data_IF_862438377963
#
_entry.id   IF_862438377963
#
_cell.length_a   1.000
_cell.length_b   1.000
_cell.length_c   1.000
_cell.angle_alpha   90.00
_cell.angle_beta   90.00
_cell.angle_gamma   90.00
#
_symmetry.space_group_name_H-M   'P 1'
#
loop_
_entity.id
_entity.type
_entity.pdbx_description
1 polymer ?
#
# COMPACT_ATOMS: atom_id res chain seq x y z
N UNK A 1 -65.18 17.73 59.90
CA UNK A 1 -64.05 16.77 60.32
C UNK A 1 -64.35 15.84 59.73
N UNK A 2 -62.81 15.12 58.96
CA UNK A 2 -62.46 14.27 58.02
C UNK A 2 -62.80 14.62 56.59
N UNK A 3 -61.98 15.74 55.95
CA UNK A 3 -60.80 15.89 55.27
C UNK A 3 -59.70 15.08 54.90
N UNK A 4 -59.79 13.51 55.16
CA UNK A 4 -59.12 12.95 55.33
C UNK A 4 -58.23 13.15 53.95
N UNK A 5 -57.13 13.80 53.67
CA UNK A 5 -55.85 12.97 53.95
C UNK A 5 -55.78 12.22 52.30
N UNK A 6 -55.47 12.44 51.32
CA UNK A 6 -53.88 12.40 50.63
C UNK A 6 -53.66 10.65 49.94
N UNK A 7 -53.93 10.53 48.96
CA UNK A 7 -52.79 9.64 48.03
C UNK A 7 -53.01 9.79 47.15
N UNK A 8 -52.36 10.41 45.97
CA UNK A 8 -51.17 10.01 45.40
C UNK A 8 -51.18 8.94 44.25
N UNK A 9 -51.55 9.06 42.98
CA UNK A 9 -50.08 8.78 42.10
C UNK A 9 -50.84 9.42 40.61
N UNK A 10 -50.07 10.38 40.70
CA UNK A 10 -49.60 10.85 39.07
C UNK A 10 -48.72 9.85 38.56
N UNK A 11 -49.47 9.13 37.70
CA UNK A 11 -48.74 7.90 37.14
C UNK A 11 -47.78 8.78 36.12
N UNK A 12 -46.66 9.18 36.55
CA UNK A 12 -45.63 9.12 36.27
C UNK A 12 -44.91 7.68 35.13
N UNK A 13 -45.21 7.51 33.95
CA UNK A 13 -44.43 6.65 33.38
C UNK A 13 -42.93 7.19 33.45
N UNK A 14 -42.21 7.13 34.57
CA UNK A 14 -40.95 6.94 34.08
C UNK A 14 -40.07 6.07 33.38
N UNK A 15 -39.27 6.88 32.03
CA UNK A 15 -39.10 6.14 31.08
C UNK A 15 -37.88 5.32 31.57
N UNK A 16 -38.41 4.34 31.81
CA UNK A 16 -37.52 3.24 32.38
C UNK A 16 -36.20 3.53 31.77
N UNK A 17 -34.84 3.93 32.72
CA UNK A 17 -33.37 3.97 32.22
C UNK A 17 -32.60 2.52 31.37
N UNK A 18 -32.54 3.13 30.29
CA UNK A 18 -31.98 1.91 29.62
C UNK A 18 -30.67 1.46 30.69
N UNK A 19 -30.83 0.12 31.15
CA UNK A 19 -30.04 -0.86 32.05
C UNK A 19 -28.56 -0.75 31.36
N UNK A 20 -27.61 -0.91 32.53
CA UNK A 20 -26.11 -0.74 31.73
C UNK A 20 -25.58 -1.57 30.90
N UNK A 21 -26.24 -2.41 30.63
CA UNK A 21 -26.60 -3.50 29.50
C UNK A 21 -26.98 -2.97 28.09
N UNK A 22 -28.03 -2.02 28.52
CA UNK A 22 -28.50 -1.13 26.88
C UNK A 22 -27.46 -0.08 26.84
N UNK A 23 -26.53 0.44 27.79
CA UNK A 23 -25.68 1.21 27.37
C UNK A 23 -24.24 1.08 26.27
N UNK A 24 -24.24 -0.37 27.62
CA UNK A 24 -23.02 -1.06 26.69
C UNK A 24 -23.37 -1.30 25.05
N UNK A 25 -24.55 -1.88 24.74
CA UNK A 25 -24.88 -2.32 23.41
C UNK A 25 -24.88 -1.12 22.65
N UNK A 26 -25.15 -0.19 23.38
CA UNK A 26 -25.38 1.52 22.34
C UNK A 26 -24.06 1.59 22.03
N UNK A 27 -22.98 1.56 23.14
CA UNK A 27 -21.52 1.98 22.64
C UNK A 27 -21.21 1.29 21.95
N UNK A 28 -21.10 0.33 21.73
CA UNK A 28 -20.69 -1.31 21.17
C UNK A 28 -21.60 -0.76 19.47
N UNK A 29 -22.86 -0.39 19.44
CA UNK A 29 -23.12 -0.24 18.27
C UNK A 29 -22.55 0.98 17.68
N UNK A 30 -22.76 2.30 18.65
CA UNK A 30 -21.54 3.14 18.10
C UNK A 30 -20.06 3.09 17.65
N UNK A 31 -19.54 2.67 18.52
CA UNK A 31 -18.14 2.27 17.86
C UNK A 31 -17.78 1.37 16.38
N UNK A 32 -18.94 0.43 16.67
CA UNK A 32 -18.83 -0.26 15.44
C UNK A 32 -19.13 0.78 13.80
N UNK A 33 -20.37 1.48 14.30
CA UNK A 33 -20.44 2.31 13.02
C UNK A 33 -19.33 3.16 12.89
N UNK A 34 -18.67 3.81 14.17
CA UNK A 34 -17.71 4.37 13.99
C UNK A 34 -16.98 3.69 13.28
N UNK A 35 -16.21 2.72 13.18
CA UNK A 35 -15.03 2.08 12.28
C UNK A 35 -15.22 1.88 11.29
N UNK A 36 -16.71 1.62 11.01
CA UNK A 36 -17.09 1.42 9.65
C UNK A 36 -17.11 2.32 8.82
N UNK A 37 -17.51 3.39 9.28
CA UNK A 37 -17.49 5.14 8.75
C UNK A 37 -16.08 5.44 8.62
N UNK A 38 -14.49 4.97 9.25
CA UNK A 38 -13.57 4.98 8.63
C UNK A 38 -12.66 4.56 7.66
N UNK A 39 -13.41 3.00 7.93
CA UNK A 39 -13.42 2.21 6.55
C UNK A 39 -13.97 2.22 5.44
N UNK A 40 -14.98 2.93 5.20
CA UNK A 40 -15.64 3.39 4.04
C UNK A 40 -14.90 4.93 3.62
N UNK A 41 -14.34 5.65 4.54
CA UNK A 41 -13.32 6.84 4.61
C UNK A 41 -12.25 6.18 3.68
N UNK A 42 -11.18 5.19 4.12
CA UNK A 42 -10.18 4.83 3.66
C UNK A 42 -10.63 3.62 2.65
N UNK A 43 -11.22 3.32 2.41
CA UNK A 43 -11.86 2.36 1.08
C UNK A 43 -12.23 3.36 -0.38
N UNK A 44 -12.59 4.52 0.15
CA UNK A 44 -12.86 5.96 -0.68
C UNK A 44 -11.65 6.59 -1.18
N UNK A 45 -11.16 6.88 0.12
CA UNK A 45 -9.30 7.66 -0.05
C UNK A 45 -8.34 6.26 -1.33
N UNK A 46 -8.64 5.25 -0.63
CA UNK A 46 -7.78 4.04 -1.40
C UNK A 46 -8.37 3.87 -2.90
N UNK A 47 -9.38 4.03 -3.17
CA UNK A 47 -9.98 3.99 -4.31
C UNK A 47 -9.48 5.45 -5.52
N UNK A 48 -9.03 6.93 -4.79
CA UNK A 48 -9.09 7.47 -5.94
C UNK A 48 -7.38 7.63 -5.73
N UNK A 49 -6.51 7.25 -4.99
CA UNK A 49 -5.16 6.43 -4.96
C UNK A 49 -5.04 5.55 -5.81
N UNK A 50 -6.07 4.50 -5.96
CA UNK A 50 -5.55 3.55 -6.74
C UNK A 50 -5.61 4.02 -8.91
N UNK A 51 -6.77 5.22 -8.60
CA UNK A 51 -6.41 5.64 -9.94
C UNK A 51 -5.54 6.66 -10.17
N UNK A 52 -4.90 7.45 -9.80
CA UNK A 52 -3.35 8.03 -9.77
C UNK A 52 -2.39 6.65 -9.84
N UNK A 53 -2.68 5.77 -9.12
CA UNK A 53 -1.45 4.59 -9.08
C UNK A 53 -1.60 3.89 -10.60
N UNK A 54 -2.78 3.54 -10.94
CA UNK A 54 -2.86 2.70 -12.27
C UNK A 54 -2.06 4.42 -13.00
N UNK A 55 -2.78 5.39 -13.48
CA UNK A 55 -2.48 6.81 -14.27
C UNK A 55 -0.50 6.43 -14.42
N UNK A 56 -0.45 6.43 -12.53
CA UNK A 56 1.41 6.47 -12.82
C UNK A 56 1.70 5.58 -13.24
N UNK A 57 1.10 4.43 -13.29
CA UNK A 57 1.85 3.24 -13.47
C UNK A 57 1.97 2.88 -15.10
N UNK A 58 0.87 3.23 -15.57
CA UNK A 58 0.94 3.52 -17.41
C UNK A 58 1.71 4.36 -17.54
N UNK A 59 2.09 5.63 -16.85
CA UNK A 59 3.31 6.31 -17.78
C UNK A 59 4.37 6.00 -16.90
N UNK A 60 4.68 5.00 -16.27
CA UNK A 60 6.12 4.58 -16.01
C UNK A 60 6.23 3.43 -16.60
N UNK A 61 5.74 3.03 -17.10
CA UNK A 61 5.61 1.81 -18.31
C UNK A 61 5.85 2.39 -19.18
N UNK A 62 4.94 3.83 -20.08
CA UNK A 62 5.40 4.15 -21.20
C UNK A 62 6.89 4.88 -20.68
N UNK A 63 7.52 5.71 -19.75
CA UNK A 63 8.99 6.09 -19.80
C UNK A 63 9.68 5.10 -19.49
N UNK A 64 9.82 3.88 -19.08
CA UNK A 64 10.48 2.69 -19.13
C UNK A 64 10.64 2.04 -20.35
N UNK A 65 9.22 2.20 -21.49
CA UNK A 65 9.42 1.56 -22.96
C UNK A 65 10.56 2.79 -23.60
N UNK A 66 9.98 4.13 -23.40
CA UNK A 66 10.62 5.05 -24.38
C UNK A 66 12.19 5.42 -23.84
N UNK A 67 12.88 5.12 -22.07
CA UNK A 67 14.03 5.01 -22.11
C UNK A 67 14.73 3.88 -22.42
N UNK A 68 13.58 2.34 -23.04
CA UNK A 68 14.71 0.90 -23.53
C UNK A 68 14.93 1.69 -24.99
N UNK A 69 14.26 2.66 -25.82
CA UNK A 69 14.06 2.86 -27.22
C UNK A 69 15.49 3.52 -27.01
N UNK A 70 15.31 4.68 -25.95
CA UNK A 70 16.34 5.93 -26.60
C UNK A 70 18.00 4.98 -26.23
N UNK A 71 18.00 4.25 -25.55
CA UNK A 71 19.12 3.73 -24.94
C UNK A 71 19.23 2.24 -26.34
N UNK A 72 18.59 1.88 -26.71
CA UNK A 72 18.75 0.42 -28.01
C UNK A 72 19.07 1.79 -29.36
N UNK A 73 18.35 2.75 -29.68
CA UNK A 73 19.14 3.40 -30.60
C UNK A 73 19.93 4.38 -30.68
N UNK A 74 20.33 5.26 -29.35
CA UNK A 74 21.20 5.74 -28.79
C UNK A 74 22.65 4.50 -28.98
N UNK A 75 22.56 3.43 -28.24
CA UNK A 75 23.75 2.78 -28.56
C UNK A 75 23.92 2.33 -30.49
N UNK A 76 22.93 2.38 -31.02
CA UNK A 76 23.20 1.85 -32.46
C UNK A 76 23.68 3.05 -32.87
N UNK A 77 23.16 3.94 -32.96
CA UNK A 77 24.05 5.63 -33.00
C UNK A 77 25.37 5.43 -32.94
N UNK A 78 25.86 5.33 -31.76
CA UNK A 78 26.99 5.65 -31.33
C UNK A 78 27.74 4.53 -31.67
N UNK A 79 27.34 3.19 -32.29
CA UNK A 79 27.95 1.89 -32.32
C UNK A 79 28.46 2.53 -34.25
N UNK A 80 27.52 3.09 -34.85
CA UNK A 80 27.73 3.41 -36.23
C UNK A 80 28.52 4.86 -36.39
N UNK A 81 28.30 5.72 -35.65
CA UNK A 81 29.51 6.99 -35.44
C UNK A 81 30.65 6.32 -35.33
N UNK A 82 31.10 5.73 -34.15
CA UNK A 82 32.43 4.65 -33.79
C UNK A 82 32.82 4.27 -34.83
N UNK A 83 32.15 3.19 -36.20
CA UNK A 83 32.77 2.31 -36.49
C UNK A 83 33.83 2.47 -37.10
N UNK A 84 34.11 3.89 -37.85
CA UNK A 84 34.92 3.80 -39.01
C UNK A 84 35.87 4.14 -37.92
N UNK A 85 35.91 4.35 -36.81
CA UNK A 85 36.97 5.06 -36.24
C UNK A 85 38.06 3.66 -35.37
N UNK A 86 37.32 2.59 -34.48
CA UNK A 86 37.05 1.80 -34.35
C UNK A 86 36.93 -0.08 -34.16
N UNK A 87 36.35 -0.14 -35.71
CA UNK A 87 35.29 -1.57 -35.86
C UNK A 87 35.03 -1.76 -35.39
N UNK A 88 35.25 -3.39 -35.05
CA UNK A 88 34.27 -4.07 -33.93
C UNK A 88 35.24 -3.91 -32.61
N UNK A 89 35.91 -2.82 -32.14
CA UNK A 89 36.73 -2.68 -30.71
C UNK A 89 35.45 -2.19 -30.17
N UNK A 90 34.04 -1.14 -30.84
CA UNK A 90 33.73 -0.46 -30.40
C UNK A 90 32.16 -1.35 -29.52
N UNK A 91 32.27 -2.28 -29.93
CA UNK A 91 31.31 -3.70 -29.33
C UNK A 91 31.92 -3.92 -28.33
N UNK A 92 33.30 -4.75 -28.04
CA UNK A 92 33.95 -5.14 -27.10
C UNK A 92 34.14 -3.92 -25.68
N UNK A 93 33.84 -2.62 -26.24
CA UNK A 93 33.93 -1.46 -25.23
C UNK A 93 32.53 -1.19 -24.50
N UNK A 94 31.02 -1.54 -25.53
CA UNK A 94 29.96 -1.46 -25.46
C UNK A 94 29.46 -2.25 -24.78
N UNK A 95 30.15 -3.56 -24.65
CA UNK A 95 29.68 -5.05 -24.03
C UNK A 95 30.13 -4.85 -22.66
N UNK A 96 31.66 -4.30 -22.58
CA UNK A 96 31.95 -4.25 -21.15
C UNK A 96 31.24 -2.71 -20.72
N UNK A 97 31.02 -1.72 -20.91
CA UNK A 97 30.39 -0.62 -19.85
C UNK A 97 28.58 -1.63 -19.82
N UNK A 98 28.15 -2.13 -20.74
CA UNK A 98 27.17 -2.78 -20.29
C UNK A 98 27.02 -3.71 -19.63
N UNK A 99 28.00 -4.91 -19.02
CA UNK A 99 28.73 -5.36 -17.69
C UNK A 99 28.66 -4.67 -16.64
N UNK A 100 29.53 -3.42 -16.73
CA UNK A 100 29.26 -2.84 -15.55
C UNK A 100 28.10 -2.33 -14.93
N UNK A 101 27.20 -1.61 -15.86
CA UNK A 101 25.69 -1.39 -15.80
C UNK A 101 24.96 -2.47 -14.69
N UNK A 102 25.40 -3.77 -15.37
CA UNK A 102 24.67 -4.91 -15.03
C UNK A 102 24.74 -4.80 -13.51
N UNK A 103 26.60 -5.08 -13.33
CA UNK A 103 26.61 -5.76 -11.98
C UNK A 103 26.29 -4.73 -10.95
N UNK A 104 26.40 -3.23 -11.50
CA UNK A 104 25.96 -1.93 -10.58
C UNK A 104 24.61 -2.08 -10.37
N UNK A 105 23.92 -2.13 -11.10
CA UNK A 105 22.11 -2.86 -11.06
C UNK A 105 22.48 -4.19 -10.02
N UNK A 106 22.60 -5.17 -10.07
CA UNK A 106 22.66 -6.94 -9.06
C UNK A 106 22.79 -6.17 -7.98
N UNK A 107 24.18 -5.03 -7.87
CA UNK A 107 24.88 -5.09 -6.76
C UNK A 107 23.46 -3.59 -5.56
N UNK A 108 23.27 -3.00 -6.64
CA UNK A 108 22.02 -2.01 -5.84
C UNK A 108 20.87 -2.86 -5.20
N UNK A 109 20.21 -3.40 -6.37
CA UNK A 109 18.92 -4.86 -6.13
C UNK A 109 19.49 -5.79 -4.80
N UNK A 110 20.83 -6.05 -4.64
CA UNK A 110 21.28 -7.12 -3.80
C UNK A 110 21.30 -6.29 -2.56
N UNK A 111 21.60 -5.36 -1.93
CA UNK A 111 21.72 -4.30 -1.13
C UNK A 111 20.39 -3.78 -0.85
N UNK A 112 19.59 -3.21 -1.80
CA UNK A 112 17.96 -3.14 -1.62
C UNK A 112 17.19 -4.65 -1.04
N UNK A 113 17.13 -5.46 -1.42
CA UNK A 113 16.89 -6.98 -0.79
C UNK A 113 17.28 -7.02 0.77
N UNK A 114 18.79 -6.64 0.70
CA UNK A 114 19.29 -7.32 1.70
C UNK A 114 19.41 -6.15 3.29
N UNK A 115 18.72 -4.48 2.82
CA UNK A 115 18.30 -3.52 3.70
C UNK A 115 16.96 -4.16 4.23
N UNK A 116 16.08 -4.97 4.05
CA UNK A 116 15.05 -5.55 4.80
C UNK A 116 13.64 -4.48 3.91
N UNK A 117 14.19 -3.58 2.99
CA UNK A 117 13.31 -2.69 2.93
C UNK A 117 11.67 -2.94 2.01
N UNK A 118 12.15 -4.19 1.48
CA UNK A 118 10.92 -4.96 0.51
C UNK A 118 10.57 -6.36 1.41
N UNK A 119 11.25 -6.38 2.82
CA UNK A 119 10.45 -7.73 3.44
C UNK A 119 9.44 -6.77 3.97
N UNK A 120 8.11 -6.69 3.36
CA UNK A 120 6.62 -7.00 3.97
C UNK A 120 7.15 -7.78 5.45
N UNK A 121 6.82 -6.69 6.44
CA UNK A 121 7.51 -7.41 7.86
C UNK A 121 6.36 -7.99 8.15
N UNK A 122 5.26 -7.29 7.89
CA UNK A 122 3.43 -8.19 7.94
C UNK A 122 2.82 -9.60 7.87
N UNK A 123 3.67 -9.58 6.17
CA UNK A 123 3.61 -10.91 5.37
C UNK A 123 4.64 -11.83 5.94
N UNK A 124 5.91 -11.55 6.25
CA UNK A 124 7.11 -12.70 6.70
C UNK A 124 6.28 -13.24 7.99
N UNK A 125 6.03 -11.98 9.04
CA UNK A 125 5.24 -12.47 10.02
C UNK A 125 4.16 -13.78 10.07
N UNK A 126 3.10 -13.53 8.91
CA UNK A 126 2.29 -14.01 8.91
C UNK A 126 2.67 -15.74 7.93
N UNK A 127 3.50 -15.80 7.41
CA UNK A 127 4.07 -16.68 6.57
C UNK A 127 5.00 -17.32 7.67
N UNK A 128 5.62 -16.91 8.43
CA UNK A 128 6.37 -17.76 9.69
C UNK A 128 5.21 -18.31 10.77
N UNK A 129 4.42 -17.66 10.97
CA UNK A 129 3.05 -18.21 11.99
C UNK A 129 2.69 -19.32 11.41
N UNK A 130 2.74 -19.24 10.31
CA UNK A 130 1.86 -20.32 9.63
C UNK A 130 2.95 -21.63 9.02
N UNK A 131 4.20 -21.13 9.28
CA UNK A 131 5.53 -22.20 8.91
C UNK A 131 5.60 -23.13 10.84
N UNK A 132 5.13 -22.37 11.58
CA UNK A 132 5.91 -22.68 13.03
C UNK A 132 4.57 -23.24 13.54
N UNK A 133 3.38 -23.21 12.28
CA UNK A 133 2.15 -24.39 13.20
C UNK A 133 2.29 -25.77 12.41
N UNK A 134 3.68 -25.54 11.07
CA UNK A 134 3.46 -26.97 10.88
C UNK A 134 4.28 -27.82 10.83
N UNK A 135 5.21 -27.68 12.08
CA UNK A 135 6.51 -27.99 12.74
C UNK A 135 6.44 -28.13 14.09
#
# INVERSE_FOLDING_TARGET
MEHSEQSAQSDYEQPRPPGLIGSLAGVAKNSLRLVLSRVELAACELSEVRDHIVQLSVLFALSVLAAWFAIAFGTATLVVLAWEALGWKILLILAVVFVVIAIGLVMTISKMIRSGKLALPATMAELKADRDMLL
#
